data_IF_821916641177
#
_entry.id   IF_821916641177
#
_cell.length_a   1.000
_cell.length_b   1.000
_cell.length_c   1.000
_cell.angle_alpha   90.00
_cell.angle_beta   90.00
_cell.angle_gamma   90.00
#
_symmetry.space_group_name_H-M   'P 1'
#
loop_
_entity.id
_entity.type
_entity.pdbx_description
1 polymer ?
#
# COMPACT_ATOMS: atom_id res chain seq x y z
N UNK A 1 -5.54 -17.62 12.88
CA UNK A 1 -6.61 -18.67 13.24
C UNK A 1 -7.37 -17.91 12.34
N UNK A 2 -8.54 -18.68 11.07
CA UNK A 2 -8.90 -18.33 10.35
C UNK A 2 -10.43 -18.72 11.27
N UNK A 3 -11.49 -17.01 11.26
CA UNK A 3 -12.42 -16.53 12.02
C UNK A 3 -13.58 -16.99 10.46
N UNK A 4 -13.61 -16.81 9.45
CA UNK A 4 -14.66 -17.26 8.74
C UNK A 4 -13.89 -16.95 7.23
N UNK A 5 -14.65 -17.78 6.22
CA UNK A 5 -14.49 -18.10 4.83
C UNK A 5 -13.55 -16.80 3.95
N UNK A 6 -12.09 -16.84 4.40
CA UNK A 6 -11.11 -15.89 3.26
C UNK A 6 -11.04 -14.70 4.72
N UNK A 7 -11.29 -15.15 5.53
CA UNK A 7 -11.16 -13.65 6.93
C UNK A 7 -9.97 -14.62 7.90
N UNK A 8 -8.50 -14.03 8.20
CA UNK A 8 -7.86 -14.55 9.16
C UNK A 8 -7.29 -13.86 9.48
N UNK A 9 -7.44 -14.27 10.77
CA UNK A 9 -6.91 -13.17 12.19
C UNK A 9 -5.49 -14.07 12.39
N UNK A 10 -4.62 -12.63 12.19
CA UNK A 10 -3.15 -13.54 12.67
C UNK A 10 -2.84 -12.26 14.38
N UNK A 11 -2.36 -13.08 15.47
CA UNK A 11 -1.74 -11.77 16.22
C UNK A 11 -0.20 -11.62 15.97
N UNK A 12 0.00 -10.58 15.25
CA UNK A 12 1.62 -10.03 15.06
C UNK A 12 1.74 -8.80 14.90
N UNK A 13 3.29 -8.55 14.79
CA UNK A 13 3.20 -6.88 14.44
C UNK A 13 3.51 -6.71 13.11
N UNK A 14 3.25 -5.41 12.36
CA UNK A 14 4.10 -4.62 11.42
C UNK A 14 5.05 -5.85 10.74
N UNK A 15 6.49 -5.80 11.52
CA UNK A 15 7.59 -6.37 11.25
C UNK A 15 7.15 -7.47 10.46
N UNK A 16 6.43 -8.48 11.05
CA UNK A 16 5.56 -10.11 10.28
C UNK A 16 5.26 -9.91 9.14
N UNK A 17 4.47 -8.94 9.18
CA UNK A 17 3.22 -8.48 7.56
C UNK A 17 4.00 -8.28 6.78
N UNK A 18 5.42 -7.35 6.92
CA UNK A 18 5.93 -6.86 5.74
C UNK A 18 7.29 -8.19 5.60
N UNK A 19 7.31 -9.02 6.45
CA UNK A 19 8.12 -10.17 6.45
C UNK A 19 7.83 -11.16 5.57
N UNK A 20 6.63 -11.59 5.39
CA UNK A 20 5.19 -11.96 4.55
C UNK A 20 5.36 -12.10 3.16
N UNK A 21 5.62 -10.00 3.36
CA UNK A 21 5.20 -9.71 1.85
C UNK A 21 6.58 -9.40 1.10
N UNK A 22 7.78 -9.61 1.37
CA UNK A 22 9.01 -9.56 1.11
C UNK A 22 9.06 -9.63 -0.89
N UNK A 23 7.94 -10.30 -1.35
CA UNK A 23 8.06 -10.68 -3.06
C UNK A 23 7.46 -9.15 -3.50
N UNK A 24 6.71 -8.48 -2.49
CA UNK A 24 5.51 -7.66 -3.06
C UNK A 24 6.12 -6.65 -3.35
N UNK A 25 5.71 -5.36 -4.27
CA UNK A 25 6.26 -3.76 -4.13
C UNK A 25 5.59 -3.05 -3.47
N UNK A 26 6.05 -2.75 -2.45
CA UNK A 26 5.79 -1.91 -1.28
C UNK A 26 5.38 -0.66 -1.55
N UNK A 27 4.26 -0.19 -1.69
CA UNK A 27 3.81 1.39 -1.64
C UNK A 27 3.20 1.88 -0.43
N UNK A 28 4.29 3.01 0.37
CA UNK A 28 3.81 3.50 1.47
C UNK A 28 2.92 4.77 0.97
N UNK A 29 1.87 5.13 1.31
CA UNK A 29 0.73 5.85 1.38
C UNK A 29 0.69 7.06 2.04
N UNK A 30 2.29 8.21 1.67
CA UNK A 30 1.94 9.34 2.50
C UNK A 30 1.77 10.61 1.24
N UNK A 31 1.13 11.72 2.20
CA UNK A 31 0.60 12.58 1.92
C UNK A 31 2.00 13.57 0.86
N UNK A 32 3.61 13.75 1.76
CA UNK A 32 4.41 14.37 1.01
C UNK A 32 5.27 13.27 0.36
N UNK A 33 4.45 12.15 -0.49
CA UNK A 33 5.39 11.12 -1.01
C UNK A 33 5.14 11.70 -2.81
N UNK A 34 6.26 10.59 -3.44
CA UNK A 34 5.92 10.97 -4.92
C UNK A 34 4.50 10.62 -5.45
N UNK A 35 4.05 11.74 -6.37
CA UNK A 35 2.56 11.27 -6.83
C UNK A 35 2.89 9.93 -7.73
N UNK A 36 1.57 9.05 -7.61
CA UNK A 36 1.12 7.66 -7.62
C UNK A 36 1.14 7.84 -8.85
N UNK A 37 0.64 8.82 -9.81
CA UNK A 37 0.83 8.84 -11.11
C UNK A 37 1.97 8.71 -11.92
N UNK A 38 3.13 9.10 -11.34
CA UNK A 38 4.56 8.69 -11.83
C UNK A 38 4.67 6.98 -11.74
N UNK A 39 4.59 6.57 -10.64
CA UNK A 39 4.67 5.06 -10.73
C UNK A 39 4.23 4.23 -11.64
N UNK A 40 5.10 3.01 -12.01
CA UNK A 40 4.97 2.30 -13.68
C UNK A 40 3.49 1.45 -12.86
N UNK A 41 2.89 1.52 -14.20
CA UNK A 41 1.69 0.09 -13.75
C UNK A 41 2.00 -1.60 -13.27
N UNK A 42 3.65 -1.95 -14.04
CA UNK A 42 3.95 -2.80 -13.35
C UNK A 42 4.29 -2.87 -11.66
N UNK A 43 4.82 -1.57 -11.22
CA UNK A 43 4.74 -1.86 -10.04
C UNK A 43 3.67 -1.04 -8.97
N UNK A 44 2.26 -0.86 -9.72
CA UNK A 44 0.77 -1.03 -9.27
C UNK A 44 -0.36 -1.46 -9.14
N UNK A 45 0.30 -2.84 -9.62
CA UNK A 45 -0.98 -3.95 -10.24
C UNK A 45 -0.27 -5.58 -10.15
N UNK A 46 0.58 -5.54 -10.19
CA UNK A 46 1.14 -7.32 -9.97
C UNK A 46 1.35 -7.22 -8.82
N UNK A 47 2.50 -7.99 -7.85
CA UNK A 47 2.45 -8.36 -6.99
C UNK A 47 2.99 -6.91 -6.32
N UNK A 48 1.74 -6.06 -5.87
CA UNK A 48 2.06 -4.57 -4.99
C UNK A 48 1.17 -4.82 -3.49
N UNK A 49 1.91 -4.42 -2.33
CA UNK A 49 1.37 -4.07 -1.23
C UNK A 49 1.29 -2.62 -0.78
N UNK A 50 0.15 -2.10 -0.49
CA UNK A 50 -0.14 -0.82 -0.12
C UNK A 50 -0.64 -0.13 1.84
N UNK A 51 0.33 0.26 1.51
CA UNK A 51 0.77 0.42 3.24
C UNK A 51 0.07 1.80 3.92
N UNK A 52 -1.13 2.14 4.82
CA UNK A 52 -1.91 3.05 4.85
C UNK A 52 -2.08 3.43 6.72
N UNK A 53 -1.44 4.40 6.57
CA UNK A 53 -1.84 4.73 8.11
C UNK A 53 -3.13 5.14 8.73
N UNK A 54 -3.27 5.51 9.16
CA UNK A 54 -4.91 5.72 10.19
C UNK A 54 -4.68 7.52 10.19
N UNK A 55 -5.18 7.65 10.84
CA UNK A 55 -5.73 9.13 11.32
C UNK A 55 -4.21 9.75 11.93
N UNK A 56 -3.46 8.61 12.29
CA UNK A 56 -2.33 9.23 13.39
C UNK A 56 -1.18 9.36 12.77
N UNK A 57 -1.24 8.81 11.50
CA UNK A 57 -0.09 7.69 10.65
C UNK A 57 0.39 6.76 11.40
N UNK A 58 1.96 6.46 11.16
CA UNK A 58 2.68 5.30 11.42
C UNK A 58 3.59 5.88 12.15
N UNK A 59 4.25 5.05 13.66
CA UNK A 59 4.86 5.60 14.31
C UNK A 59 6.37 5.58 14.04
N UNK A 60 7.48 6.12 14.51
CA UNK A 60 8.70 6.19 14.03
C UNK A 60 9.36 5.02 13.92
N UNK A 61 9.05 4.17 14.92
CA UNK A 61 9.53 2.76 14.86
C UNK A 61 8.88 1.62 13.09
N UNK A 62 7.85 2.20 13.22
CA UNK A 62 7.03 1.54 12.02
C UNK A 62 7.84 2.26 10.47
N UNK A 63 7.51 3.20 10.56
CA UNK A 63 8.38 3.83 9.27
C UNK A 63 9.93 3.33 9.15
N UNK A 64 10.69 3.34 10.34
CA UNK A 64 11.88 2.33 10.12
C UNK A 64 11.15 1.46 9.47
N UNK A 65 10.43 0.25 10.15
CA UNK A 65 10.37 -1.15 9.34
C UNK A 65 10.38 -1.20 8.35
N UNK A 66 8.82 0.04 7.71
CA UNK A 66 8.49 0.15 6.44
C UNK A 66 9.93 0.77 5.01
N UNK A 67 10.90 1.81 5.36
CA UNK A 67 11.71 2.09 4.70
C UNK A 67 12.77 1.01 4.81
N UNK A 68 12.86 0.08 5.84
CA UNK A 68 14.08 -1.14 5.90
C UNK A 68 13.32 -2.00 4.45
N UNK A 69 12.03 -1.96 4.60
CA UNK A 69 11.52 -2.99 3.63
C UNK A 69 11.88 -2.40 2.38
N UNK A 70 11.97 -1.68 1.79
CA UNK A 70 12.33 -0.97 0.82
C UNK A 70 10.77 -0.30 0.16
N UNK A 71 9.57 0.02 0.88
CA UNK A 71 8.69 1.04 0.20
C UNK A 71 8.94 1.78 -0.26
N UNK A 72 8.20 2.71 -1.18
CA UNK A 72 7.62 3.56 -1.66
C UNK A 72 7.39 4.71 -1.53
N UNK A 73 7.62 5.40 -1.06
CA UNK A 73 6.73 6.81 -0.47
C UNK A 73 6.02 7.52 -1.37
N UNK A 74 4.66 7.38 -1.93
CA UNK A 74 3.84 7.54 -3.16
C UNK A 74 2.38 8.41 -2.38
N UNK A 75 1.72 9.58 -3.03
CA UNK A 75 1.04 10.25 -2.74
C UNK A 75 -0.07 9.81 -3.36
N UNK A 76 -1.59 9.59 -3.11
CA UNK A 76 -2.53 9.67 -3.92
C UNK A 76 -3.18 11.25 -4.30
N UNK A 77 -2.89 12.15 -3.71
CA UNK A 77 -3.03 13.19 -4.15
C UNK A 77 -2.90 14.23 -2.86
N UNK A 78 -3.32 15.56 -3.27
CA UNK A 78 -2.84 16.53 -2.33
C UNK A 78 -3.98 16.69 -0.87
N UNK A 79 -5.10 15.92 -1.47
CA UNK A 79 -6.11 15.23 -0.60
C UNK A 79 -6.31 14.54 0.27
N UNK A 80 -6.21 14.62 2.03
CA UNK A 80 -6.12 13.18 2.96
C UNK A 80 -7.68 12.83 2.61
N UNK A 81 -7.29 11.97 1.88
CA UNK A 81 -8.42 10.79 1.80
C UNK A 81 -8.50 9.51 2.78
N UNK A 82 -10.03 9.34 3.39
CA UNK A 82 -9.97 8.17 4.23
C UNK A 82 -9.80 6.71 3.19
N UNK A 83 -8.97 5.92 3.90
CA UNK A 83 -9.00 4.46 3.56
C UNK A 83 -9.75 4.23 2.13
N UNK A 84 -11.20 4.03 2.47
CA UNK A 84 -11.87 3.92 1.68
C UNK A 84 -11.86 4.38 -0.08
N UNK A 85 -11.72 5.93 0.24
CA UNK A 85 -11.46 6.41 -1.09
C UNK A 85 -10.56 5.69 -1.78
N UNK A 86 -8.80 5.55 -1.25
CA UNK A 86 -7.79 5.20 -1.44
C UNK A 86 -7.86 4.08 -2.59
N UNK A 87 -8.77 3.06 -1.74
CA UNK A 87 -9.15 1.51 -2.76
C UNK A 87 -10.15 1.86 -3.81
N UNK A 88 -10.80 2.45 -3.80
CA UNK A 88 -11.62 3.00 -4.82
C UNK A 88 -10.35 3.98 -6.06
N UNK A 89 -9.36 4.70 -5.74
CA UNK A 89 -8.98 5.21 -6.97
C UNK A 89 -7.63 3.81 -7.55
N UNK A 90 -7.11 3.57 -6.23
CA UNK A 90 -6.31 2.04 -6.67
C UNK A 90 -6.53 1.44 -7.37
N UNK A 91 -7.96 0.91 -6.99
CA UNK A 91 -8.22 0.00 -8.43
C UNK A 91 -8.91 0.52 -9.29
N UNK A 92 -9.44 1.81 -9.38
CA UNK A 92 -9.37 2.55 -10.64
C UNK A 92 -8.27 2.51 -11.45
N UNK A 93 -7.27 3.20 -11.16
CA UNK A 93 -5.76 3.04 -11.51
C UNK A 93 -5.20 1.90 -12.18
N UNK A 94 -5.83 0.72 -11.41
CA UNK A 94 -5.26 -0.48 -11.63
C UNK A 94 -6.36 -0.95 -12.70
N UNK A 95 -7.59 -0.68 -12.97
CA UNK A 95 -8.11 -0.86 -14.39
C UNK A 95 -7.73 -0.33 -15.61
N UNK A 96 -7.45 1.10 -15.42
CA UNK A 96 -7.19 1.89 -16.32
C UNK A 96 -5.91 1.34 -16.60
N UNK A 97 -5.02 0.93 -16.52
CA UNK A 97 -3.45 0.55 -16.16
C UNK A 97 -3.64 -1.39 -17.39
N UNK A 98 -4.46 -1.32 -16.68
CA UNK A 98 -4.29 -3.00 -18.00
C UNK A 98 -5.08 -2.92 -19.08
N UNK A 99 -6.17 -1.66 -19.23
CA UNK A 99 -6.24 -1.03 -20.43
C UNK A 99 -5.03 -0.65 -21.51
N UNK A 100 -4.24 -0.16 -20.87
CA UNK A 100 -3.23 0.31 -21.68
C UNK A 100 -1.71 -0.56 -22.12
N UNK A 101 -2.16 -1.98 -21.18
CA UNK A 101 -1.37 -3.08 -21.85
C UNK A 101 -1.77 -4.03 -23.43
N UNK A 102 -2.52 -3.23 -23.87
CA UNK A 102 -3.27 -3.78 -24.76
C UNK A 102 -3.45 -2.89 -26.20
#
# INVERSE_FOLDING_TARGET
>A
MQSTSGIFVRTGGLAEVIADLKTAVMLYLREDGADIRGVKCSGLCDDSAYILGDHTGMTPDEETLIEQAGASVVSLGPVSLHADHCIAVVNWLCDACVIEDH
#
